data_IF_171235184531
#
_entry.id   IF_171235184531
#
_cell.length_a   1.000
_cell.length_b   1.000
_cell.length_c   1.000
_cell.angle_alpha   90.00
_cell.angle_beta   90.00
_cell.angle_gamma   90.00
#
_symmetry.space_group_name_H-M   'P 1'
#
loop_
_entity.id
_entity.type
_entity.pdbx_description
1 polymer ?
#
# COMPACT_ATOMS: atom_id res chain seq x y z
N UNK A 1 -11.91 11.75 -24.67
CA UNK A 1 -12.46 10.71 -24.58
C UNK A 1 -12.38 10.09 -23.11
N UNK A 2 -13.12 9.86 -22.08
CA UNK A 2 -12.96 9.69 -21.14
C UNK A 2 -13.52 8.02 -21.16
N UNK A 3 -12.54 7.36 -20.37
CA UNK A 3 -12.82 5.96 -20.03
C UNK A 3 -11.64 5.46 -19.26
N UNK A 4 -11.64 5.87 -18.05
CA UNK A 4 -10.36 5.43 -16.69
C UNK A 4 -11.26 3.82 -16.84
N UNK A 5 -10.06 3.42 -16.94
CA UNK A 5 -10.31 2.07 -17.54
C UNK A 5 -9.51 1.40 -15.26
N UNK A 6 -10.31 1.77 -14.45
CA UNK A 6 -10.46 1.63 -13.03
C UNK A 6 -10.97 0.04 -12.85
N UNK A 7 -10.48 -0.56 -11.98
CA UNK A 7 -11.30 -1.44 -11.57
C UNK A 7 -12.72 -1.29 -11.27
N UNK A 8 -13.61 -2.48 -11.65
CA UNK A 8 -14.97 -1.87 -11.13
C UNK A 8 -15.33 -2.02 -10.28
N UNK A 9 -15.80 -0.49 -10.00
CA UNK A 9 -16.44 -0.50 -8.79
C UNK A 9 -17.60 -1.70 -7.91
N UNK A 10 -17.93 -2.40 -8.54
CA UNK A 10 -18.50 -3.48 -8.13
C UNK A 10 -17.80 -4.87 -7.16
N UNK A 11 -16.62 -4.58 -7.57
CA UNK A 11 -15.76 -5.35 -6.61
C UNK A 11 -15.76 -4.88 -5.26
N UNK A 12 -15.82 -3.98 -4.67
CA UNK A 12 -16.36 -3.51 -3.12
C UNK A 12 -17.54 -4.36 -2.83
N UNK A 13 -18.39 -5.22 -3.87
CA UNK A 13 -19.43 -6.36 -3.04
C UNK A 13 -19.01 -7.69 -3.12
N UNK A 14 -18.11 -7.65 -2.86
CA UNK A 14 -17.26 -9.02 -2.55
C UNK A 14 -16.46 -9.01 -1.33
N UNK A 15 -17.75 -8.53 -0.16
CA UNK A 15 -17.57 -9.12 1.19
C UNK A 15 -16.64 -9.82 1.49
N UNK A 16 -17.16 -11.16 1.30
CA UNK A 16 -15.97 -12.20 1.48
C UNK A 16 -14.39 -12.83 0.92
N UNK A 17 -13.95 -11.61 -0.13
CA UNK A 17 -13.00 -12.21 -0.23
C UNK A 17 -12.02 -12.07 0.52
N UNK A 18 -11.00 -12.77 0.57
CA UNK A 18 -9.18 -12.92 1.41
C UNK A 18 -8.15 -12.45 0.47
N UNK A 19 -8.49 -12.83 -1.00
CA UNK A 19 -7.05 -12.68 -1.82
C UNK A 19 -7.43 -12.25 -3.07
N UNK A 20 -7.22 -11.06 -3.08
CA UNK A 20 -7.19 -10.39 -4.51
C UNK A 20 -5.49 -10.15 -5.01
N UNK A 21 -5.64 -11.20 -5.89
CA UNK A 21 -4.11 -10.91 -6.92
C UNK A 21 -4.64 -10.48 -8.29
N UNK A 22 -4.44 -9.29 -8.91
CA UNK A 22 -4.52 -8.99 -10.20
C UNK A 22 -2.85 -9.01 -11.15
N UNK A 23 -1.91 -9.77 -10.38
CA UNK A 23 -0.09 -9.27 -10.43
C UNK A 23 -0.36 -9.62 -12.02
N UNK A 24 0.97 -9.13 -12.55
CA UNK A 24 1.18 -9.58 -14.08
C UNK A 24 0.08 -9.50 -15.22
N UNK A 25 -0.38 -7.93 -15.17
CA UNK A 25 -1.38 -7.70 -15.97
C UNK A 25 -1.11 -6.48 -16.52
N UNK A 26 -1.75 -5.65 -17.49
CA UNK A 26 -1.77 -4.63 -18.41
C UNK A 26 -2.38 -3.61 -17.42
N UNK A 27 -2.87 -3.64 -16.30
CA UNK A 27 -4.28 -2.78 -15.50
C UNK A 27 -3.35 -1.78 -15.22
N UNK A 28 -4.17 -0.33 -15.87
CA UNK A 28 -4.12 0.70 -15.64
C UNK A 28 -5.09 2.03 -14.77
N UNK A 29 -4.79 2.97 -14.05
CA UNK A 29 -5.32 3.94 -13.47
C UNK A 29 -6.12 3.87 -12.01
N UNK A 30 -6.58 4.35 -11.56
CA UNK A 30 -6.90 4.53 -9.96
C UNK A 30 -7.53 3.22 -9.34
N UNK A 31 -7.13 2.81 -8.40
CA UNK A 31 -7.57 1.46 -7.53
C UNK A 31 -8.60 1.68 -6.68
N UNK A 32 -10.35 1.55 -7.38
CA UNK A 32 -11.78 2.06 -6.63
C UNK A 32 -10.68 1.93 -4.79
N UNK A 33 -11.99 2.46 -4.37
CA UNK A 33 -11.21 2.66 -2.75
C UNK A 33 -12.15 1.03 -2.23
N UNK A 34 -11.06 0.26 -1.73
CA UNK A 34 -11.04 -1.15 -1.44
C UNK A 34 -11.52 -1.52 0.32
N UNK A 35 -11.20 -0.38 0.53
CA UNK A 35 -11.50 -0.20 2.30
C UNK A 35 -12.80 -1.28 2.84
N UNK A 36 -13.76 -1.39 1.53
CA UNK A 36 -14.90 -2.40 2.21
C UNK A 36 -14.77 -3.92 1.80
N UNK A 37 -13.48 -4.06 1.35
CA UNK A 37 -13.37 -5.29 1.44
C UNK A 37 -12.54 -5.99 2.86
N UNK A 38 -13.79 -5.57 3.94
CA UNK A 38 -13.05 -6.45 5.60
C UNK A 38 -12.68 -7.17 5.39
N UNK A 39 -12.66 -7.98 4.96
CA UNK A 39 -12.30 -9.93 4.81
C UNK A 39 -11.07 -10.04 4.35
N UNK A 40 -10.28 -8.66 3.20
CA UNK A 40 -9.24 -9.14 2.34
C UNK A 40 -7.93 -9.14 3.42
N UNK A 41 -7.30 -10.09 3.43
CA UNK A 41 -5.93 -10.21 3.99
C UNK A 41 -4.82 -10.41 2.63
N UNK A 42 -4.77 -10.66 1.41
CA UNK A 42 -3.65 -10.26 0.32
C UNK A 42 -4.14 -9.59 -0.31
N UNK A 43 -3.26 -8.25 -0.71
CA UNK A 43 -3.71 -7.83 -1.84
C UNK A 43 -2.11 -8.05 -2.75
N UNK A 44 -2.10 -8.29 -3.96
CA UNK A 44 -1.29 -8.27 -4.96
C UNK A 44 -1.41 -7.92 -6.10
N UNK A 45 -0.81 -6.69 -6.43
CA UNK A 45 -0.96 -5.87 -8.03
C UNK A 45 0.36 -5.60 -8.42
N UNK A 46 1.40 -6.48 -8.10
CA UNK A 46 2.66 -6.90 -8.70
C UNK A 46 2.67 -6.06 -10.29
N UNK A 47 3.56 -5.68 -10.55
CA UNK A 47 3.91 -5.86 -12.15
C UNK A 47 2.39 -5.14 -12.88
N UNK A 48 1.93 -4.09 -12.78
CA UNK A 48 0.96 -3.22 -13.50
C UNK A 48 1.10 -2.00 -13.93
N UNK A 49 0.70 -1.19 -13.90
CA UNK A 49 0.30 0.66 -14.13
C UNK A 49 -0.58 1.28 -13.35
N UNK A 50 -0.98 0.62 -11.86
CA UNK A 50 -1.55 1.46 -11.23
C UNK A 50 -0.79 2.61 -10.21
N UNK A 51 -1.79 3.55 -10.37
CA UNK A 51 -1.19 5.10 -9.66
C UNK A 51 -2.06 6.23 -9.68
N UNK A 52 -1.91 7.69 -9.66
CA UNK A 52 -0.40 7.93 -8.79
C UNK A 52 -0.41 7.87 -6.83
N UNK A 53 -2.21 7.92 -6.90
CA UNK A 53 -2.79 7.56 -5.63
C UNK A 53 -2.34 6.02 -4.61
N UNK A 54 -1.66 6.33 -3.35
CA UNK A 54 -1.92 5.35 -2.69
C UNK A 54 -3.63 4.34 -2.30
N UNK A 55 -4.00 3.04 -2.89
CA UNK A 55 -5.23 2.94 -2.51
C UNK A 55 -5.95 3.32 -1.07
N UNK A 56 -7.19 3.29 -1.08
CA UNK A 56 -7.73 3.06 0.44
C UNK A 56 -8.03 1.68 0.76
N UNK A 57 -7.62 0.96 1.52
CA UNK A 57 -7.63 -0.13 1.91
C UNK A 57 -7.88 -0.81 3.37
N UNK A 58 -8.67 -1.71 3.12
CA UNK A 58 -8.82 -2.50 4.87
C UNK A 58 -7.79 -2.95 5.58
N UNK A 59 -8.04 -2.82 6.84
CA UNK A 59 -6.89 -3.03 7.95
C UNK A 59 -6.77 -4.33 8.29
N UNK A 60 -7.12 -5.23 7.88
CA UNK A 60 -7.34 -6.68 8.31
C UNK A 60 -6.12 -7.40 7.35
N UNK A 61 -5.29 -6.33 6.50
CA UNK A 61 -4.59 -7.53 5.57
C UNK A 61 -3.19 -7.72 5.90
N UNK A 62 -2.75 -8.57 5.73
CA UNK A 62 -1.59 -9.46 5.92
C UNK A 62 -0.27 -9.32 5.16
N UNK A 63 -0.27 -9.23 3.80
CA UNK A 63 0.27 -8.92 2.62
C UNK A 63 -0.37 -8.39 2.08
N UNK A 64 0.63 -6.97 1.39
CA UNK A 64 0.22 -6.16 0.72
C UNK A 64 1.19 -5.64 -0.28
N UNK A 65 1.06 -6.04 -1.88
CA UNK A 65 2.28 -6.14 -2.84
C UNK A 65 1.93 -4.87 -4.18
N UNK A 66 2.66 -4.18 -3.88
CA UNK A 66 2.19 -2.72 -4.99
C UNK A 66 3.47 -2.73 -5.87
N UNK A 67 4.29 -3.58 -5.72
CA UNK A 67 5.87 -3.46 -6.13
C UNK A 67 5.68 -3.44 -8.22
N UNK A 68 6.81 -2.64 -8.32
CA UNK A 68 6.43 -2.13 -10.01
C UNK A 68 4.79 -1.50 -10.44
N UNK A 69 4.64 -0.78 -10.07
CA UNK A 69 3.51 0.15 -10.33
C UNK A 69 3.71 1.93 -10.78
N UNK A 70 3.01 2.59 -11.13
CA UNK A 70 3.16 3.69 -11.18
C UNK A 70 2.55 4.55 -10.01
N UNK A 71 2.70 4.32 -8.94
CA UNK A 71 2.11 5.14 -7.66
C UNK A 71 3.54 6.36 -7.38
N UNK A 72 2.89 7.29 -7.29
CA UNK A 72 3.55 9.11 -7.25
C UNK A 72 3.98 9.85 -6.47
N UNK A 73 2.47 9.63 -5.71
CA UNK A 73 2.71 10.51 -4.42
C UNK A 73 3.34 10.03 -2.75
N UNK A 74 3.02 10.15 -1.69
CA UNK A 74 3.59 9.65 -0.60
C UNK A 74 2.77 8.39 0.21
N UNK A 75 3.32 7.73 0.65
CA UNK A 75 2.21 7.00 1.26
C UNK A 75 2.00 7.27 2.49
N UNK A 76 0.63 6.59 2.85
CA UNK A 76 -0.59 7.29 3.90
C UNK A 76 -0.12 7.24 5.59
N UNK A 77 0.01 8.22 6.33
CA UNK A 77 0.10 8.00 8.01
C UNK A 77 -0.86 6.45 8.55
N UNK A 78 -1.98 6.40 7.93
CA UNK A 78 -2.98 5.57 8.38
C UNK A 78 -2.76 3.42 7.96
N UNK A 79 -1.43 3.72 7.56
CA UNK A 79 -0.89 2.39 7.41
C UNK A 79 -0.60 1.53 8.59
N UNK A 80 0.34 2.58 9.28
CA UNK A 80 0.01 2.45 11.16
C UNK A 80 -0.85 1.42 11.31
N UNK A 81 -2.29 1.85 11.10
CA UNK A 81 -3.31 0.92 11.63
C UNK A 81 -3.44 -0.51 11.26
N UNK A 82 -2.28 -0.80 10.30
CA UNK A 82 -2.24 -2.53 10.12
C UNK A 82 -1.52 -3.59 10.87
N UNK A 83 -1.72 -3.44 12.24
CA UNK A 83 -1.44 -4.47 13.06
C UNK A 83 -0.98 -5.61 12.28
N UNK A 84 -2.23 -5.98 12.09
CA UNK A 84 -1.45 -7.64 11.23
C UNK A 84 -1.12 -7.64 10.08
N UNK A 85 -0.32 -6.20 9.11
CA UNK A 85 0.50 -6.40 8.46
C UNK A 85 1.90 -7.38 8.57
N UNK A 86 2.27 -7.98 7.69
CA UNK A 86 3.25 -8.93 7.87
C UNK A 86 4.18 -8.42 6.50
N UNK A 87 3.96 -8.41 5.38
CA UNK A 87 4.71 -7.91 4.40
C UNK A 87 4.03 -6.58 3.79
N UNK A 88 5.02 -5.90 3.59
CA UNK A 88 4.91 -4.80 2.69
C UNK A 88 5.72 -4.94 1.55
N UNK A 89 5.06 -4.56 0.63
CA UNK A 89 6.10 -4.42 -0.24
C UNK A 89 5.76 -3.37 -1.63
N UNK A 90 6.39 -2.20 -1.54
CA UNK A 90 6.13 -1.28 -2.41
C UNK A 90 7.34 -0.50 -3.52
N UNK A 91 7.97 -1.72 -3.54
CA UNK A 91 9.33 -1.02 -4.48
C UNK A 91 8.89 -1.01 -5.61
N UNK A 92 10.13 -0.55 -6.58
CA UNK A 92 9.68 0.08 -8.17
C UNK A 92 8.63 0.48 -8.49
N UNK A 93 8.53 1.79 -7.81
CA UNK A 93 7.48 2.84 -7.95
C UNK A 93 8.27 4.34 -7.78
N UNK A 94 7.23 5.13 -7.94
CA UNK A 94 7.49 6.41 -7.69
C UNK A 94 7.50 7.13 -6.64
N UNK A 95 6.84 6.34 -5.23
CA UNK A 95 6.59 7.34 -4.03
C UNK A 95 8.00 8.48 -3.99
N UNK A 96 7.06 9.38 -3.50
CA UNK A 96 7.88 10.45 -3.02
C UNK A 96 7.64 11.06 -1.22
N UNK A 97 8.36 11.94 -0.50
CA UNK A 97 8.36 12.52 0.38
C UNK A 97 8.88 11.87 1.89
N UNK A 98 8.38 12.04 3.04
CA UNK A 98 9.10 11.09 3.94
C UNK A 98 8.58 9.64 4.06
N UNK A 99 9.32 8.51 4.59
CA UNK A 99 8.37 7.45 4.58
C UNK A 99 7.72 7.37 6.03
N UNK A 100 7.09 6.87 6.26
CA UNK A 100 6.40 7.21 7.25
C UNK A 100 6.83 6.46 8.27
N UNK A 101 7.42 6.87 9.80
CA UNK A 101 8.39 5.89 10.75
C UNK A 101 7.38 4.80 11.57
N UNK A 102 5.81 5.07 11.63
CA UNK A 102 5.35 4.37 12.37
C UNK A 102 4.89 3.31 11.21
N UNK A 103 5.52 2.97 10.30
CA UNK A 103 5.25 1.61 9.75
C UNK A 103 6.62 0.82 10.27
N UNK A 104 7.45 1.10 10.75
CA UNK A 104 8.70 0.49 11.18
C UNK A 104 8.53 0.18 12.65
N UNK A 105 7.04 0.50 13.28
CA UNK A 105 6.78 -0.11 14.73
C UNK A 105 5.81 -0.58 14.35
N UNK A 106 5.19 -1.41 13.14
CA UNK A 106 4.20 -2.18 13.05
C UNK A 106 4.62 -3.72 13.99
N UNK A 107 3.94 -4.20 14.68
CA UNK A 107 4.20 -4.83 15.31
C UNK A 107 4.46 -6.65 14.95
N UNK A 108 3.96 -6.97 13.25
CA UNK A 108 3.97 -7.96 12.69
C UNK A 108 4.33 -8.12 11.66
N UNK A 109 4.94 -6.68 11.19
CA UNK A 109 6.32 -6.53 10.01
C UNK A 109 7.26 -7.39 9.98
N UNK A 110 7.27 -8.37 8.83
CA UNK A 110 8.76 -9.28 8.83
C UNK A 110 9.62 -9.39 7.78
N UNK A 111 8.49 -8.49 6.54
CA UNK A 111 9.08 -8.47 5.31
C UNK A 111 8.92 -6.26 4.83
N UNK A 112 9.45 -5.94 4.26
CA UNK A 112 9.99 -4.25 4.28
C UNK A 112 10.50 -4.44 3.16
N UNK A 113 10.17 -4.10 1.84
CA UNK A 113 10.64 -3.39 0.38
C UNK A 113 10.08 -2.19 0.09
N UNK A 114 11.00 -1.11 0.02
CA UNK A 114 10.56 -0.19 -0.33
C UNK A 114 11.73 1.00 -1.17
N UNK A 115 13.03 -0.44 -1.39
CA UNK A 115 13.70 0.28 -2.72
C UNK A 115 12.93 0.72 -4.40
N UNK A 116 14.05 1.56 -4.86
CA UNK A 116 13.57 1.62 -5.80
C UNK A 116 11.94 2.96 -5.99
N UNK A 117 11.92 4.01 -4.97
CA UNK A 117 11.31 5.04 -5.13
C UNK A 117 11.90 5.95 -4.74
N UNK A 118 11.12 7.42 -4.52
CA UNK A 118 12.36 8.50 -4.40
C UNK A 118 11.71 9.25 -2.55
N UNK A 119 11.80 8.35 -2.16
CA UNK A 119 11.80 8.14 -0.73
C UNK A 119 13.00 9.36 -0.20
N UNK A 120 12.17 10.33 0.50
CA UNK A 120 13.41 11.44 1.10
C UNK A 120 13.37 11.46 2.88
N UNK A 121 14.16 12.14 3.18
CA UNK A 121 14.96 12.27 4.52
C UNK A 121 15.55 10.41 4.81
N UNK A 122 15.97 10.73 6.47
CA UNK A 122 16.69 9.35 6.23
C UNK A 122 15.47 8.55 7.30
N UNK A 123 15.87 7.14 6.72
CA UNK A 123 14.59 6.44 7.30
C UNK A 123 14.85 5.71 8.99
N UNK A 124 14.16 6.30 9.99
CA UNK A 124 14.66 6.11 11.47
C UNK A 124 13.25 5.63 11.44
N UNK A 125 13.89 4.53 12.75
CA UNK A 125 12.46 4.55 13.74
C UNK A 125 12.34 5.22 14.53
N UNK A 126 10.83 5.36 14.20
CA UNK A 126 10.68 7.30 14.81
C UNK A 126 11.43 7.42 16.12
N UNK A 127 12.32 8.62 16.40
CA UNK A 127 13.37 8.86 17.63
C UNK A 127 12.31 8.79 18.69
N UNK A 128 11.91 8.32 19.51
CA UNK A 128 11.91 8.01 21.23
C UNK A 128 12.06 9.79 21.38
N UNK A 129 11.55 10.69 20.82
CA UNK A 129 10.98 12.65 21.66
C UNK A 129 11.19 11.79 23.45
N UNK A 130 12.63 11.21 23.54
CA UNK A 130 12.72 11.83 24.91
C UNK A 130 12.36 13.46 24.98
N UNK A 131 11.58 14.08 25.46
CA UNK A 131 11.34 15.26 26.27
C UNK A 131 11.78 15.28 27.43
N UNK A 132 13.25 15.78 27.17
CA UNK A 132 14.37 16.02 27.92
C UNK A 132 13.52 16.41 29.60
N UNK A 133 14.06 16.14 31.34
CA UNK A 133 14.36 16.57 32.48
C UNK A 133 14.90 18.08 32.21
#
# INVERSE_FOLDING_TARGET
MSTTHDLPTSLNALHTLRVLDLSNNQLFGELPHLKNLENLQVLNLENNTFGPHFPSLPTKLVSLVLRNNSFKLSVPFNLSSFYLLQRLDLSLNGFVGPFPPSLLSLPSINYLDISSNKFTNKIHKGACHESGE
#
